data_IF_625489165780
#
_entry.id   IF_625489165780
#
_cell.length_a   1.000
_cell.length_b   1.000
_cell.length_c   1.000
_cell.angle_alpha   90.00
_cell.angle_beta   90.00
_cell.angle_gamma   90.00
#
_symmetry.space_group_name_H-M   'P 1'
#
loop_
_entity.id
_entity.type
_entity.pdbx_description
1 polymer ?
#
# COMPACT_ATOMS: atom_id res chain seq x y z
N UNK A 1 -39.60 0.86 17.95
CA UNK A 1 -38.59 1.12 18.49
C UNK A 1 -37.58 -0.17 18.44
N UNK A 2 -36.41 -0.11 17.36
CA UNK A 2 -35.78 -1.32 17.06
C UNK A 2 -34.92 -1.50 18.44
N UNK A 3 -34.85 -2.75 19.14
CA UNK A 3 -33.70 -4.02 20.04
C UNK A 3 -32.27 -3.76 18.72
N UNK A 4 -31.73 -3.34 20.02
CA UNK A 4 -30.16 -3.29 19.74
C UNK A 4 -29.46 -4.42 19.42
N UNK A 5 -28.40 -4.81 18.56
CA UNK A 5 -27.75 -6.09 18.15
C UNK A 5 -26.99 -6.23 19.44
N UNK A 6 -27.29 -6.87 19.94
CA UNK A 6 -26.89 -7.99 21.22
C UNK A 6 -24.87 -8.48 20.48
N UNK A 7 -23.75 -7.58 21.27
CA UNK A 7 -22.50 -8.48 20.92
C UNK A 7 -22.46 -9.88 21.68
N UNK A 8 -22.26 -10.65 20.57
CA UNK A 8 -22.95 -11.78 20.50
C UNK A 8 -20.98 -12.24 20.60
N UNK A 9 -20.90 -12.87 21.93
CA UNK A 9 -19.28 -13.29 22.39
C UNK A 9 -18.36 -13.85 21.74
N UNK A 10 -17.43 -14.10 20.68
CA UNK A 10 -16.68 -14.24 19.84
C UNK A 10 -16.03 -15.66 20.92
N UNK A 11 -16.22 -17.04 20.45
CA UNK A 11 -15.15 -18.12 20.55
C UNK A 11 -13.97 -18.04 19.63
N UNK A 12 -13.09 -17.90 20.22
CA UNK A 12 -11.96 -18.10 18.87
C UNK A 12 -12.27 -19.78 18.39
N UNK A 13 -12.33 -20.46 17.01
CA UNK A 13 -12.41 -21.45 17.09
C UNK A 13 -11.09 -22.50 16.81
N UNK A 14 -10.19 -21.60 16.65
CA UNK A 14 -8.65 -22.45 16.68
C UNK A 14 -7.95 -21.52 17.61
N UNK A 15 -7.02 -22.41 17.71
CA UNK A 15 -5.93 -22.18 18.80
C UNK A 15 -4.75 -21.51 17.26
N UNK A 16 -4.90 -20.59 16.70
CA UNK A 16 -3.89 -20.28 15.74
C UNK A 16 -3.18 -19.17 16.82
N UNK A 17 -2.02 -19.53 17.03
CA UNK A 17 -0.55 -18.52 17.33
C UNK A 17 0.14 -17.90 16.30
N UNK A 18 -0.13 -16.41 16.09
CA UNK A 18 0.55 -16.10 14.83
C UNK A 18 2.29 -15.98 14.82
N UNK A 19 2.64 -16.35 13.49
CA UNK A 19 3.70 -17.09 13.35
C UNK A 19 4.67 -15.87 13.29
N UNK A 20 4.23 -14.38 13.27
CA UNK A 20 5.39 -13.22 13.68
C UNK A 20 4.37 -12.82 14.89
N UNK A 21 4.82 -12.01 15.80
CA UNK A 21 4.76 -11.49 16.59
C UNK A 21 4.23 -9.98 16.54
N UNK A 22 2.95 -9.47 17.02
CA UNK A 22 2.19 -8.15 15.84
C UNK A 22 3.04 -7.00 16.78
N UNK A 23 3.85 -6.08 15.88
CA UNK A 23 4.72 -5.39 16.01
C UNK A 23 3.61 -4.15 16.97
N UNK A 24 2.37 -3.93 17.01
CA UNK A 24 1.89 -2.85 17.58
C UNK A 24 1.65 -4.01 19.43
N UNK A 25 3.12 -3.03 20.16
CA UNK A 25 3.02 -2.98 21.16
C UNK A 25 1.99 -3.13 22.39
N UNK A 26 0.53 -2.67 21.58
CA UNK A 26 -0.40 -2.38 22.43
C UNK A 26 -0.04 -1.15 23.38
N UNK A 27 1.42 -0.43 23.11
CA UNK A 27 1.55 0.62 24.24
C UNK A 27 0.20 1.86 24.47
N UNK A 28 0.00 1.98 25.68
CA UNK A 28 -1.19 3.08 26.27
C UNK A 28 -0.46 4.29 25.76
N UNK A 29 0.46 4.67 25.76
CA UNK A 29 0.71 5.82 25.56
C UNK A 29 0.43 6.47 23.94
N UNK A 30 -0.11 7.54 24.38
CA UNK A 30 -0.66 8.80 23.23
C UNK A 30 -0.97 9.92 23.92
N UNK A 31 -1.32 10.68 22.47
CA UNK A 31 -1.33 12.01 22.88
C UNK A 31 -3.01 12.16 22.30
N UNK A 32 -3.60 12.17 22.48
CA UNK A 32 -5.27 13.02 22.16
C UNK A 32 -5.73 14.47 21.96
N UNK A 33 -5.12 15.08 20.45
CA UNK A 33 -5.51 16.52 20.12
C UNK A 33 -6.91 16.17 20.04
N UNK A 34 -7.14 17.35 20.93
CA UNK A 34 -8.50 17.98 20.43
C UNK A 34 -8.49 19.31 20.05
N UNK A 35 -9.22 19.99 18.84
CA UNK A 35 -9.13 21.13 18.18
C UNK A 35 -10.76 21.76 18.45
N UNK A 36 -10.39 23.08 18.95
CA UNK A 36 -11.27 23.72 18.72
C UNK A 36 -11.27 24.92 18.26
N UNK A 37 -12.46 25.93 17.76
CA UNK A 37 -12.28 26.90 16.87
C UNK A 37 -11.53 28.15 17.83
N UNK A 38 -11.15 28.31 19.07
CA UNK A 38 -10.54 29.04 19.63
C UNK A 38 -9.21 28.89 20.47
N UNK A 39 -9.11 27.01 20.50
CA UNK A 39 -7.83 26.81 20.78
C UNK A 39 -7.81 25.40 21.03
N UNK A 40 -6.56 24.82 21.11
CA UNK A 40 -5.83 23.23 20.99
C UNK A 40 -5.74 22.78 22.12
N UNK A 41 -6.44 22.05 22.80
CA UNK A 41 -6.16 20.70 24.13
C UNK A 41 -5.40 19.66 23.99
N UNK A 42 -4.36 18.90 24.38
CA UNK A 42 -3.77 18.24 24.21
C UNK A 42 -3.87 17.26 25.48
N UNK A 43 -4.41 15.98 25.97
CA UNK A 43 -4.24 14.96 27.01
C UNK A 43 -3.57 13.95 26.08
N UNK A 44 -2.41 13.32 27.04
CA UNK A 44 -1.09 13.16 27.05
C UNK A 44 -1.76 11.78 28.31
N UNK A 45 -1.63 10.47 27.56
CA UNK A 45 -1.09 9.17 28.58
C UNK A 45 -0.04 8.65 28.44
N UNK A 46 0.89 8.98 29.61
CA UNK A 46 2.33 8.44 29.97
C UNK A 46 2.83 6.74 29.75
N UNK A 47 1.44 6.10 30.23
CA UNK A 47 1.60 4.44 30.35
C UNK A 47 2.49 4.16 29.21
N UNK A 48 3.51 3.55 29.22
CA UNK A 48 4.00 2.19 28.47
C UNK A 48 3.94 1.44 29.08
N UNK A 49 3.99 0.10 27.78
CA UNK A 49 4.51 -1.36 28.43
C UNK A 49 5.54 -2.30 28.10
N UNK A 50 6.41 -0.85 27.37
CA UNK A 50 7.37 -1.62 26.99
C UNK A 50 8.58 -0.46 27.49
N UNK A 51 9.62 -1.25 27.39
CA UNK A 51 11.06 -0.17 28.38
C UNK A 51 11.49 0.89 26.72
N UNK A 52 11.48 2.33 28.22
CA UNK A 52 11.95 3.25 27.07
C UNK A 52 13.51 3.15 26.89
N UNK A 53 13.70 3.68 25.48
CA UNK A 53 15.22 3.75 25.57
C UNK A 53 15.62 2.95 23.76
N UNK A 54 16.86 2.43 23.65
CA UNK A 54 17.08 1.57 22.85
C UNK A 54 16.11 0.77 22.31
N UNK A 55 15.52 0.10 23.20
CA UNK A 55 14.46 -0.98 22.50
C UNK A 55 13.12 -0.66 22.15
N UNK A 56 12.82 0.84 22.40
CA UNK A 56 11.95 1.64 21.82
C UNK A 56 12.13 2.02 20.11
N UNK A 57 13.66 2.18 19.48
CA UNK A 57 13.74 2.59 18.59
C UNK A 57 13.54 1.55 17.14
N UNK A 58 13.01 0.62 17.37
CA UNK A 58 11.87 -0.38 16.72
C UNK A 58 10.42 0.03 16.39
N UNK A 59 10.22 1.17 17.44
CA UNK A 59 8.88 1.68 17.24
C UNK A 59 8.64 2.65 17.09
N UNK A 60 9.57 3.52 16.78
CA UNK A 60 9.90 5.15 16.26
C UNK A 60 9.44 5.20 14.31
N UNK A 61 9.44 6.09 14.14
CA UNK A 61 9.37 6.46 12.79
C UNK A 61 10.68 6.51 12.32
N UNK A 62 10.68 5.59 10.96
CA UNK A 62 11.99 5.94 10.09
C UNK A 62 12.01 7.28 9.71
N UNK A 63 13.35 8.14 9.89
CA UNK A 63 13.51 8.83 9.63
C UNK A 63 13.72 9.68 8.37
N UNK A 64 13.17 11.20 7.94
CA UNK A 64 13.51 11.27 6.59
C UNK A 64 14.24 10.81 5.36
N UNK A 65 15.67 11.44 6.01
CA UNK A 65 16.95 10.94 5.40
C UNK A 65 17.18 9.29 4.79
N UNK A 66 16.45 8.54 5.91
CA UNK A 66 16.60 7.33 5.77
C UNK A 66 15.88 6.63 4.83
N UNK A 67 14.40 7.45 4.72
CA UNK A 67 13.28 7.63 3.43
C UNK A 67 13.48 7.83 2.33
N UNK A 68 14.50 8.67 2.35
CA UNK A 68 14.80 9.54 1.34
C UNK A 68 15.58 8.51 0.56
N UNK A 69 16.52 8.07 0.83
CA UNK A 69 17.66 6.91 0.64
C UNK A 69 16.57 5.52 0.11
N UNK A 70 15.84 5.26 0.73
CA UNK A 70 14.76 4.38 0.66
C UNK A 70 14.23 4.40 -0.45
N UNK A 71 13.35 5.14 -1.11
CA UNK A 71 12.38 5.75 -2.11
C UNK A 71 13.09 5.91 -3.32
N UNK A 72 14.74 6.57 -2.97
CA UNK A 72 15.54 6.72 -4.28
C UNK A 72 15.82 5.25 -4.93
N UNK A 73 16.76 4.02 -4.03
CA UNK A 73 16.77 2.71 -4.26
C UNK A 73 15.53 2.30 -5.44
N UNK A 74 14.70 2.53 -4.57
CA UNK A 74 13.27 1.71 -5.53
C UNK A 74 12.72 2.40 -6.72
N UNK A 75 13.20 3.72 -6.28
CA UNK A 75 12.73 4.32 -8.26
C UNK A 75 13.71 3.70 -9.28
N UNK A 76 15.09 3.40 -8.47
CA UNK A 76 16.37 2.57 -9.12
C UNK A 76 15.86 1.45 -9.68
N UNK A 77 14.68 0.78 -9.58
CA UNK A 77 14.59 -0.71 -9.51
C UNK A 77 15.01 -1.46 -8.42
N UNK A 78 15.66 -1.35 -7.72
CA UNK A 78 16.50 -2.20 -6.56
C UNK A 78 15.22 -2.74 -5.31
N UNK A 79 15.85 -4.52 -6.01
CA UNK A 79 14.96 -5.05 -5.47
C UNK A 79 14.56 -4.72 -3.60
N UNK A 80 13.46 -4.92 -3.29
CA UNK A 80 12.94 -4.86 -1.71
C UNK A 80 13.97 -5.39 -0.93
N UNK A 81 14.57 -6.99 -1.06
CA UNK A 81 15.60 -7.71 -0.35
C UNK A 81 17.11 -6.90 -0.64
N UNK A 82 17.50 -6.54 -1.41
CA UNK A 82 18.59 -5.54 -1.52
C UNK A 82 18.69 -4.21 -0.80
N UNK A 83 17.39 -3.37 -1.45
CA UNK A 83 17.12 -2.60 0.16
C UNK A 83 17.65 -2.47 1.21
N UNK A 84 17.16 -3.34 1.90
CA UNK A 84 17.74 -4.61 3.05
C UNK A 84 19.06 -4.55 3.59
N UNK A 85 19.40 -5.46 2.05
CA UNK A 85 20.50 -5.56 2.54
C UNK A 85 21.57 -4.41 2.55
N UNK A 86 21.47 -3.43 1.95
CA UNK A 86 22.15 -2.45 1.90
C UNK A 86 22.04 -1.57 2.80
N UNK A 87 20.74 -1.15 3.54
CA UNK A 87 20.66 -0.63 4.45
C UNK A 87 21.08 -0.81 6.16
N UNK A 88 20.88 -2.40 6.28
CA UNK A 88 21.66 -3.27 6.94
C UNK A 88 23.21 -3.41 7.11
N UNK A 89 23.43 -2.50 5.68
CA UNK A 89 24.94 -2.59 5.70
C UNK A 89 25.85 -3.41 6.60
N UNK A 90 25.92 -5.12 6.72
CA UNK A 90 26.88 -6.06 6.83
C UNK A 90 26.95 -5.98 8.64
N UNK A 91 26.11 -4.56 9.06
CA UNK A 91 25.55 -5.26 10.50
C UNK A 91 25.36 -6.58 10.97
N UNK A 92 24.89 -7.39 10.46
CA UNK A 92 24.69 -8.87 10.64
C UNK A 92 26.25 -9.91 10.36
N UNK A 93 27.23 -9.39 9.48
CA UNK A 93 28.40 -10.33 9.90
C UNK A 93 28.93 -10.02 10.89
N UNK A 94 29.88 -11.55 10.78
CA UNK A 94 30.21 -11.67 12.44
C UNK A 94 31.22 -10.78 12.57
N UNK A 95 32.04 -9.34 11.84
CA UNK A 95 32.97 -9.00 12.21
C UNK A 95 32.24 -7.37 12.88
N UNK A 96 31.31 -7.29 12.25
CA UNK A 96 30.59 -5.67 12.97
C UNK A 96 29.54 -6.33 13.80
N UNK A 97 29.45 -7.35 14.07
CA UNK A 97 28.62 -8.13 15.16
C UNK A 97 28.73 -7.13 16.71
N UNK A 98 29.98 -6.80 16.99
CA UNK A 98 29.81 -5.51 18.46
C UNK A 98 29.87 -4.20 18.24
N UNK A 99 29.54 -4.04 16.83
CA UNK A 99 29.54 -2.76 16.86
C UNK A 99 27.58 -2.14 16.83
N UNK A 100 26.67 -3.31 16.79
CA UNK A 100 25.07 -3.46 17.09
C UNK A 100 25.04 -3.29 18.48
N UNK A 101 25.73 -3.48 19.74
CA UNK A 101 25.77 -3.67 21.12
C UNK A 101 26.13 -1.97 21.56
N UNK A 102 27.25 -1.58 20.99
CA UNK A 102 27.88 -0.35 21.16
C UNK A 102 27.43 1.11 20.68
N UNK A 103 26.85 1.13 19.13
CA UNK A 103 26.00 2.10 19.00
C UNK A 103 24.64 2.10 19.61
N UNK A 104 24.17 3.53 20.13
CA UNK A 104 22.64 3.66 20.06
C UNK A 104 21.94 3.42 18.88
N UNK A 105 21.29 1.88 19.70
CA UNK A 105 20.25 0.96 17.99
C UNK A 105 19.42 2.47 17.80
N UNK A 106 19.77 2.47 16.31
CA UNK A 106 19.29 3.34 15.13
C UNK A 106 17.95 2.63 15.00
N UNK A 107 16.65 3.32 14.63
CA UNK A 107 15.66 2.63 13.63
C UNK A 107 16.03 2.14 12.53
N UNK A 108 17.17 2.66 11.84
CA UNK A 108 17.57 1.93 10.75
C UNK A 108 18.19 0.75 11.05
N UNK A 109 18.90 0.42 12.04
CA UNK A 109 18.90 -1.41 12.27
C UNK A 109 17.58 -1.95 12.02
N UNK A 110 16.27 -1.78 12.49
CA UNK A 110 15.50 -2.65 12.66
C UNK A 110 14.34 -2.26 11.11
N UNK A 111 14.74 -1.50 10.22
CA UNK A 111 14.07 -1.68 9.13
C UNK A 111 13.44 -2.77 8.75
N UNK A 112 12.10 -2.99 8.58
CA UNK A 112 12.06 -4.47 8.29
C UNK A 112 10.97 -4.58 6.31
N UNK A 113 11.47 -5.46 6.08
CA UNK A 113 10.61 -5.95 4.69
C UNK A 113 9.31 -5.17 4.69
N UNK A 114 8.49 -5.19 5.71
CA UNK A 114 7.02 -4.50 5.92
C UNK A 114 7.41 -2.80 5.61
N UNK A 115 8.27 -2.59 5.93
CA UNK A 115 8.37 -1.05 6.26
C UNK A 115 8.95 -0.68 4.81
N UNK A 116 9.55 -1.06 4.14
CA UNK A 116 9.77 -0.98 2.79
C UNK A 116 8.80 -1.28 1.94
N UNK A 117 8.19 -2.42 2.23
CA UNK A 117 7.07 -2.35 1.38
C UNK A 117 5.96 -1.28 1.29
N UNK A 118 5.96 -0.63 2.10
CA UNK A 118 4.85 0.50 2.62
C UNK A 118 5.19 1.79 1.73
N UNK A 119 6.99 1.85 1.76
CA UNK A 119 7.15 2.74 1.46
C UNK A 119 6.92 2.58 -0.22
N UNK A 120 7.54 1.46 -1.16
CA UNK A 120 7.09 1.15 -2.02
C UNK A 120 5.89 1.45 -2.85
N UNK A 121 4.64 0.54 -2.01
CA UNK A 121 3.39 0.95 -1.90
C UNK A 121 2.77 2.61 -2.22
N UNK A 122 3.56 3.38 -1.13
CA UNK A 122 3.23 4.49 -1.46
C UNK A 122 4.11 5.45 -2.87
N UNK A 123 5.33 4.82 -3.49
CA UNK A 123 5.83 5.10 -4.39
C UNK A 123 4.63 4.62 -6.00
N UNK A 124 4.15 3.73 -5.75
CA UNK A 124 3.57 2.72 -6.47
C UNK A 124 1.95 3.58 -6.70
N UNK A 125 1.24 4.30 -6.01
CA UNK A 125 0.16 5.03 -5.74
C UNK A 125 0.81 6.50 -6.30
N UNK A 126 1.69 7.34 -6.04
CA UNK A 126 2.04 8.40 -7.17
C UNK A 126 2.02 8.35 -8.24
N UNK A 127 2.77 6.55 -8.76
CA UNK A 127 2.84 6.20 -10.23
C UNK A 127 1.24 6.00 -11.18
N UNK A 128 0.54 5.32 -10.04
CA UNK A 128 -0.72 4.76 -10.32
C UNK A 128 -1.66 5.58 -10.22
N UNK A 129 -1.78 6.17 -9.39
CA UNK A 129 -2.83 7.47 -8.72
C UNK A 129 -2.50 8.86 -9.97
N UNK A 130 -2.68 8.85 -11.11
CA UNK A 130 -2.58 10.37 -11.72
C UNK A 130 -3.46 11.34 -11.52
N UNK A 131 -4.56 11.27 -10.36
CA UNK A 131 -5.44 12.57 -10.06
C UNK A 131 -6.06 12.52 -8.47
N UNK A 132 -6.19 13.25 -7.87
CA UNK A 132 -6.89 13.08 -6.89
C UNK A 132 -8.49 11.83 -6.62
N UNK A 133 -9.09 11.71 -7.78
CA UNK A 133 -10.17 10.91 -7.51
C UNK A 133 -9.70 9.58 -8.47
N UNK A 134 -10.13 8.89 -8.24
CA UNK A 134 -10.16 7.38 -8.88
C UNK A 134 -10.56 7.66 -10.34
N UNK A 135 -11.86 8.10 -10.67
CA UNK A 135 -12.17 8.26 -12.00
C UNK A 135 -11.43 9.07 -12.94
N UNK A 136 -10.78 10.37 -12.27
CA UNK A 136 -10.00 10.99 -12.80
C UNK A 136 -8.75 10.40 -13.48
N UNK A 137 -8.43 9.54 -12.24
CA UNK A 137 -7.26 8.97 -12.73
C UNK A 137 -7.39 7.66 -13.88
N UNK A 138 -8.58 7.08 -13.81
CA UNK A 138 -8.61 6.12 -14.68
C UNK A 138 -8.95 6.65 -16.29
N UNK A 139 -9.69 7.93 -16.32
CA UNK A 139 -9.88 8.96 -17.87
C UNK A 139 -8.28 9.31 -17.98
N UNK A 140 -7.74 9.62 -17.45
CA UNK A 140 -6.05 9.84 -17.57
C UNK A 140 -5.22 8.70 -18.24
N UNK A 141 -5.24 7.65 -17.11
CA UNK A 141 -4.94 6.28 -17.86
C UNK A 141 -5.19 5.96 -19.39
N UNK A 142 -6.94 5.66 -19.57
CA UNK A 142 -7.56 5.63 -20.13
C UNK A 142 -6.62 6.36 -21.75
N UNK A 143 -6.56 7.66 -21.37
CA UNK A 143 -5.95 8.74 -22.62
C UNK A 143 -4.27 8.06 -22.97
N UNK A 144 -3.61 8.10 -22.14
CA UNK A 144 -2.36 7.56 -21.77
C UNK A 144 -2.15 6.45 -22.67
N UNK A 145 -3.15 4.92 -22.55
CA UNK A 145 -2.72 4.25 -23.04
C UNK A 145 -3.36 4.10 -24.44
N UNK A 146 -3.89 4.98 -24.94
CA UNK A 146 -4.72 5.48 -26.68
C UNK A 146 -3.36 6.41 -27.19
N UNK A 147 -2.65 7.09 -26.04
CA UNK A 147 -1.88 8.24 -27.07
C UNK A 147 -0.30 7.12 -27.32
N UNK A 148 -0.09 5.72 -26.46
CA UNK A 148 0.62 4.81 -26.72
C UNK A 148 0.37 3.94 -27.63
N UNK A 149 -0.55 3.90 -28.45
CA UNK A 149 -1.48 3.19 -29.27
C UNK A 149 -2.18 1.91 -28.81
N UNK A 150 -2.56 2.03 -28.03
CA UNK A 150 -3.57 0.61 -27.48
C UNK A 150 -4.80 0.97 -27.49
N UNK A 151 -5.56 -0.01 -27.33
CA UNK A 151 -7.11 0.53 -28.01
C UNK A 151 -7.66 -0.06 -26.86
N UNK A 152 -8.19 0.79 -26.48
CA UNK A 152 -9.04 1.34 -25.22
C UNK A 152 -10.83 1.97 -25.21
N UNK A 153 -11.49 1.20 -25.05
CA UNK A 153 -12.76 1.62 -25.13
C UNK A 153 -13.32 1.91 -23.28
N UNK A 154 -13.80 3.28 -23.15
CA UNK A 154 -14.36 3.54 -21.46
C UNK A 154 -15.22 4.32 -21.61
N UNK A 155 -16.16 3.17 -21.15
CA UNK A 155 -17.94 3.86 -20.32
C UNK A 155 -17.82 4.33 -19.46
N UNK A 156 -17.69 5.60 -18.98
CA UNK A 156 -17.91 5.97 -17.58
C UNK A 156 -19.57 5.94 -17.04
N UNK A 157 -19.78 5.79 -15.83
CA UNK A 157 -21.29 5.59 -15.48
C UNK A 157 -21.96 7.30 -15.57
N UNK A 158 -21.31 8.53 -16.14
CA UNK A 158 -22.17 9.46 -16.38
C UNK A 158 -22.31 9.35 -17.91
N UNK A 159 -21.24 8.41 -18.81
CA UNK A 159 -21.30 8.51 -20.01
C UNK A 159 -22.65 7.70 -20.21
N UNK A 160 -23.66 7.57 -21.79
CA UNK A 160 -24.65 7.08 -22.15
C UNK A 160 -24.25 6.16 -22.74
N UNK A 161 -24.33 5.07 -22.46
CA UNK A 161 -24.30 3.20 -23.29
C UNK A 161 -24.28 3.56 -24.85
N UNK A 162 -23.30 2.69 -25.01
CA UNK A 162 -23.11 2.66 -26.66
C UNK A 162 -24.83 2.27 -27.39
N UNK A 163 -24.76 2.65 -28.52
CA UNK A 163 -26.15 2.48 -29.04
C UNK A 163 -26.18 0.76 -29.87
N UNK A 164 -27.56 -0.18 -29.16
CA UNK A 164 -27.70 -1.45 -29.28
C UNK A 164 -26.53 -1.86 -27.88
N UNK A 165 -25.83 -1.92 -27.85
CA UNK A 165 -24.92 -2.60 -26.59
C UNK A 165 -25.93 -3.64 -25.29
N UNK A 166 -26.99 -2.77 -25.17
CA UNK A 166 -27.98 -3.35 -23.54
C UNK A 166 -26.96 -3.28 -22.85
N UNK A 167 -25.95 -2.24 -22.22
CA UNK A 167 -25.29 -1.97 -21.30
C UNK A 167 -26.03 -0.96 -20.15
N UNK A 168 -26.48 -1.12 -18.86
CA UNK A 168 -26.97 -0.33 -18.24
C UNK A 168 -26.28 0.90 -18.34
N UNK A 169 -27.08 2.30 -18.17
CA UNK A 169 -26.87 4.07 -18.00
C UNK A 169 -25.61 4.02 -16.85
N UNK A 170 -26.10 3.23 -15.68
CA UNK A 170 -25.14 3.41 -14.60
C UNK A 170 -23.83 2.70 -14.29
N UNK A 171 -23.58 1.78 -15.44
CA UNK A 171 -22.31 0.74 -15.11
C UNK A 171 -21.20 1.68 -15.64
N UNK A 172 -19.98 0.77 -15.41
CA UNK A 172 -18.76 1.64 -15.16
C UNK A 172 -18.53 0.13 -16.61
N UNK A 173 -17.76 0.22 -17.48
CA UNK A 173 -16.90 -0.36 -18.48
C UNK A 173 -15.71 0.10 -19.15
N UNK A 174 -14.94 -0.55 -18.94
CA UNK A 174 -13.12 -0.17 -19.36
C UNK A 174 -12.95 -1.58 -20.50
N UNK A 175 -12.44 -1.76 -21.31
CA UNK A 175 -11.87 -2.47 -22.10
C UNK A 175 -10.53 -2.03 -23.01
N UNK A 176 -9.49 -2.72 -22.10
CA UNK A 176 -8.33 -2.55 -22.98
C UNK A 176 -7.76 -3.59 -23.29
N UNK A 177 -7.11 -3.31 -24.97
CA UNK A 177 -5.92 -4.42 -25.59
C UNK A 177 -4.85 -3.81 -26.06
N UNK A 178 -3.91 -4.48 -25.12
CA UNK A 178 -2.71 -3.72 -25.80
C UNK A 178 -1.99 -4.13 -27.03
N UNK A 179 -0.78 -3.61 -27.68
CA UNK A 179 -0.69 -3.86 -28.66
C UNK A 179 -0.06 -5.36 -28.82
N UNK A 180 0.31 -5.69 -27.81
CA UNK A 180 1.19 -7.17 -27.89
C UNK A 180 -0.24 -8.25 -27.96
N UNK A 181 -1.77 -8.06 -26.76
CA UNK A 181 -2.65 -8.53 -27.34
C UNK A 181 -3.27 -8.85 -28.51
N UNK A 182 -2.96 -7.74 -29.63
CA UNK A 182 -4.07 -7.34 -30.51
C UNK A 182 -3.05 -8.04 -31.39
N UNK A 183 -1.53 -7.74 -31.36
CA UNK A 183 -0.77 -8.44 -32.41
C UNK A 183 -0.74 -10.27 -32.10
N UNK A 184 -0.91 -10.71 -30.73
CA UNK A 184 -1.63 -12.41 -30.53
C UNK A 184 -2.93 -12.95 -31.34
N UNK A 185 -3.58 -11.78 -31.30
CA UNK A 185 -4.84 -11.64 -31.54
C UNK A 185 -4.63 -12.02 -33.15
N UNK A 186 -3.98 -11.05 -33.70
CA UNK A 186 -3.52 -11.35 -35.59
C UNK A 186 -3.15 -12.97 -35.68
N UNK A 187 -1.84 -13.51 -34.72
CA UNK A 187 -1.34 -14.19 -35.33
C UNK A 187 -2.20 -16.17 -34.74
N UNK A 188 -2.77 -16.00 -33.56
CA UNK A 188 -3.73 -16.99 -32.83
C UNK A 188 -4.71 -16.60 -32.48
N UNK A 189 -5.55 -15.41 -33.15
CA UNK A 189 -6.83 -15.33 -32.24
C UNK A 189 -7.86 -16.10 -33.47
N UNK A 190 -7.54 -16.48 -34.38
CA UNK A 190 -8.94 -17.05 -35.41
C UNK A 190 -9.64 -18.52 -34.49
N UNK A 191 -9.05 -18.63 -33.12
CA UNK A 191 -9.49 -20.28 -32.67
C UNK A 191 -9.84 -19.91 -31.41
N UNK A 192 -9.34 -18.68 -30.49
CA UNK A 192 -9.82 -18.58 -29.30
C UNK A 192 -9.03 -16.79 -28.99
N UNK A 193 -10.37 -16.44 -28.05
CA UNK A 193 -10.42 -15.27 -27.64
C UNK A 193 -10.65 -15.62 -26.16
N UNK A 194 -9.56 -14.93 -25.25
CA UNK A 194 -9.42 -14.90 -23.56
C UNK A 194 -9.93 -13.82 -23.26
N UNK A 195 -11.10 -13.62 -22.72
CA UNK A 195 -11.80 -12.48 -22.03
C UNK A 195 -11.31 -12.31 -20.38
N UNK A 196 -10.26 -11.66 -19.56
CA UNK A 196 -10.23 -11.33 -18.35
C UNK A 196 -11.06 -10.22 -18.04
N UNK A 197 -12.01 -10.68 -17.44
CA UNK A 197 -13.51 -9.79 -17.02
C UNK A 197 -13.41 -9.94 -15.13
N UNK A 198 -13.45 -8.56 -14.65
CA UNK A 198 -13.27 -8.58 -13.07
C UNK A 198 -14.70 -7.58 -13.07
N UNK A 199 -15.64 -8.37 -12.41
CA UNK A 199 -16.84 -7.99 -11.95
C UNK A 199 -16.43 -7.46 -10.25
N UNK A 200 -17.57 -6.26 -9.99
CA UNK A 200 -17.74 -6.04 -8.15
C UNK A 200 -16.37 -5.54 -7.44
N UNK A 201 -15.22 -4.80 -8.62
CA UNK A 201 -14.15 -4.32 -7.63
C UNK A 201 -14.80 -2.85 -6.88
N UNK A 202 -15.49 -3.44 -5.41
CA UNK A 202 -15.27 -2.61 -4.86
C UNK A 202 -14.23 -1.56 -3.68
#
# INVERSE_FOLDING_TARGET
>A
RGSSGGKKEYHKKFAWTRKKPYKGTGCKCRLRITVYEDRVAGRYTPGHNHSLGKENARFTSISDTTRTQIEAMLRSGISVANVLRNLHNRAFDEENRSQLFTEQGSRNHFITRADVRRIEKTIEQETIRLAKGDGESVLLWAERLRKEGHYVSLKATSDAPPEGSGIEGSAFVLIIQTQYQAECWEKHGGRFAGIDATHNTT
#
